data_IF_288216168881
#
_entry.id   IF_288216168881
#
_cell.length_a   1.000
_cell.length_b   1.000
_cell.length_c   1.000
_cell.angle_alpha   90.00
_cell.angle_beta   90.00
_cell.angle_gamma   90.00
#
_symmetry.space_group_name_H-M   'P 1'
#
loop_
_entity.id
_entity.type
_entity.pdbx_description
1 polymer ?
#
# COMPACT_ATOMS: atom_id res chain seq x y z
N UNK A 1 -29.88 -18.67 16.14
CA UNK A 1 -28.68 -18.79 14.97
C UNK A 1 -29.08 -20.31 14.56
N UNK A 2 -29.15 -20.59 13.35
CA UNK A 2 -29.19 -21.87 12.48
C UNK A 2 -27.89 -22.86 13.54
N UNK A 3 -28.23 -23.75 13.16
CA UNK A 3 -26.92 -25.04 13.74
C UNK A 3 -25.77 -24.99 12.74
N UNK A 4 -25.97 -25.01 11.69
CA UNK A 4 -25.24 -25.13 10.57
C UNK A 4 -24.25 -23.54 10.36
N UNK A 5 -24.59 -22.60 11.19
CA UNK A 5 -23.85 -21.55 11.14
C UNK A 5 -22.79 -21.24 12.96
N UNK A 6 -23.75 -22.07 13.61
CA UNK A 6 -23.03 -22.58 14.95
C UNK A 6 -21.72 -23.22 14.77
N UNK A 7 -22.01 -23.79 13.71
CA UNK A 7 -20.58 -25.27 13.78
C UNK A 7 -19.91 -24.70 12.66
N UNK A 8 -20.14 -23.83 11.78
CA UNK A 8 -19.18 -22.93 11.28
C UNK A 8 -18.45 -22.09 12.18
N UNK A 9 -19.13 -21.16 13.04
CA UNK A 9 -18.44 -20.43 13.70
C UNK A 9 -17.45 -21.29 14.80
N UNK A 10 -17.66 -22.50 15.22
CA UNK A 10 -16.96 -23.38 16.18
C UNK A 10 -15.91 -24.10 15.68
N UNK A 11 -15.80 -24.62 14.27
CA UNK A 11 -15.12 -24.89 13.42
C UNK A 11 -13.91 -24.06 12.89
N UNK A 12 -14.28 -22.64 12.76
CA UNK A 12 -13.14 -21.29 12.51
C UNK A 12 -12.65 -21.14 14.19
N UNK A 13 -13.10 -21.22 15.40
CA UNK A 13 -12.60 -21.01 16.57
C UNK A 13 -11.50 -22.41 17.14
N UNK A 14 -11.72 -23.00 16.14
CA UNK A 14 -11.20 -24.10 17.08
C UNK A 14 -10.10 -24.99 16.04
N UNK A 15 -8.87 -24.76 15.96
CA UNK A 15 -7.75 -25.05 15.00
C UNK A 15 -7.74 -27.03 14.32
N UNK A 16 -8.29 -27.51 15.45
CA UNK A 16 -8.02 -28.93 15.00
C UNK A 16 -9.58 -29.21 14.44
N UNK A 17 -10.18 -28.10 14.52
CA UNK A 17 -12.13 -28.85 13.92
C UNK A 17 -12.40 -29.08 12.72
N UNK A 18 -12.30 -30.04 12.15
CA UNK A 18 -12.91 -30.09 10.82
C UNK A 18 -14.25 -29.36 10.43
N UNK A 19 -14.32 -28.38 9.41
CA UNK A 19 -15.31 -28.45 8.83
C UNK A 19 -16.84 -28.79 9.12
N UNK A 20 -17.95 -28.38 9.37
CA UNK A 20 -18.97 -29.28 9.09
C UNK A 20 -19.63 -29.73 7.63
N UNK A 21 -20.21 -30.78 7.76
CA UNK A 21 -20.58 -31.15 6.26
C UNK A 21 -21.80 -30.78 5.95
N UNK A 22 -21.87 -30.67 4.80
CA UNK A 22 -23.72 -29.55 3.99
C UNK A 22 -24.08 -30.91 4.65
N UNK A 23 -23.99 -32.46 3.93
CA UNK A 23 -24.94 -33.84 4.08
C UNK A 23 -26.23 -33.77 3.29
N UNK A 24 -27.67 -33.81 3.64
CA UNK A 24 -28.67 -33.73 3.10
C UNK A 24 -29.36 -32.78 2.87
N UNK A 25 -28.70 -31.78 3.20
CA UNK A 25 -29.13 -30.13 4.02
C UNK A 25 -29.49 -29.59 2.33
N UNK A 26 -30.79 -28.64 2.13
CA UNK A 26 -31.21 -28.24 1.46
C UNK A 26 -29.79 -26.80 1.00
N UNK A 27 -29.71 -26.72 -0.57
CA UNK A 27 -28.62 -25.43 -0.65
C UNK A 27 -29.15 -24.31 -0.29
N UNK A 28 -30.56 -24.12 0.23
CA UNK A 28 -30.91 -22.25 0.48
C UNK A 28 -30.11 -22.74 1.55
N UNK A 29 -30.09 -23.59 2.69
CA UNK A 29 -29.94 -23.88 4.29
C UNK A 29 -28.35 -23.27 4.14
N UNK A 30 -27.61 -24.15 3.46
CA UNK A 30 -26.32 -23.83 3.26
C UNK A 30 -26.03 -22.84 2.98
N UNK A 31 -26.41 -21.96 2.23
CA UNK A 31 -25.97 -20.65 1.47
C UNK A 31 -26.61 -19.54 2.87
N UNK A 32 -27.88 -19.59 3.49
CA UNK A 32 -28.42 -18.88 4.37
C UNK A 32 -27.47 -18.85 5.97
N UNK A 33 -26.96 -20.23 5.85
CA UNK A 33 -25.53 -20.16 7.09
C UNK A 33 -24.73 -19.68 6.09
N UNK A 34 -23.97 -19.32 5.10
CA UNK A 34 -22.76 -19.01 4.41
C UNK A 34 -22.88 -17.70 4.81
N UNK A 35 -23.88 -16.79 4.25
CA UNK A 35 -23.82 -15.90 4.10
C UNK A 35 -24.25 -14.77 5.76
N UNK A 36 -24.85 -15.69 6.33
CA UNK A 36 -25.02 -14.94 7.72
C UNK A 36 -23.77 -15.15 8.30
N UNK A 37 -22.78 -16.12 8.78
CA UNK A 37 -21.33 -16.08 9.45
C UNK A 37 -20.37 -14.91 8.42
N UNK A 38 -20.69 -15.09 7.33
CA UNK A 38 -19.59 -14.18 7.03
C UNK A 38 -20.04 -12.84 6.85
N UNK A 39 -21.55 -12.29 6.46
CA UNK A 39 -21.78 -11.14 6.79
C UNK A 39 -21.68 -10.31 8.00
N UNK A 40 -21.75 -11.38 9.46
CA UNK A 40 -21.56 -10.72 10.32
C UNK A 40 -19.99 -10.79 10.50
N UNK A 41 -18.96 -11.47 9.73
CA UNK A 41 -17.86 -11.47 10.23
C UNK A 41 -17.17 -10.04 9.47
N UNK A 42 -17.97 -9.96 8.09
CA UNK A 42 -17.19 -8.86 7.45
C UNK A 42 -17.83 -7.50 8.09
N UNK A 43 -19.45 -7.48 8.58
CA UNK A 43 -19.76 -6.28 9.47
C UNK A 43 -18.75 -5.76 10.72
N UNK A 44 -18.60 -6.83 11.33
CA UNK A 44 -17.87 -6.51 12.26
C UNK A 44 -16.09 -6.06 12.16
N UNK A 45 -15.50 -6.62 10.75
CA UNK A 45 -14.25 -6.24 10.74
C UNK A 45 -14.64 -4.66 10.22
N UNK A 46 -15.50 -3.93 8.77
CA UNK A 46 -15.90 -2.66 8.67
C UNK A 46 -16.06 -1.80 10.46
N UNK A 47 -16.43 -2.49 11.15
CA UNK A 47 -17.14 -1.20 12.41
C UNK A 47 -15.34 -1.54 13.19
N UNK A 48 -14.63 -2.33 12.90
CA UNK A 48 -12.61 -1.93 13.34
C UNK A 48 -12.00 -1.40 12.44
N UNK A 49 -12.67 -0.33 11.34
CA UNK A 49 -11.28 -0.09 10.50
C UNK A 49 -10.83 -1.06 9.53
N UNK A 50 -11.20 -2.35 8.88
CA UNK A 50 -10.52 -2.75 7.39
C UNK A 50 -11.69 -2.21 6.31
N UNK A 51 -10.82 -2.34 6.01
CA UNK A 51 -11.30 -1.82 4.22
C UNK A 51 -11.41 -3.49 3.26
N UNK A 52 -11.77 -3.33 2.21
CA UNK A 52 -11.92 -4.05 1.06
C UNK A 52 -10.62 -5.15 0.78
N UNK A 53 -9.83 -4.40 0.35
CA UNK A 53 -8.44 -4.87 -0.03
C UNK A 53 -7.98 -4.92 0.69
N UNK A 54 -8.64 -4.84 2.20
CA UNK A 54 -7.18 -5.10 3.04
C UNK A 54 -7.65 -6.80 3.27
N UNK A 55 -9.30 -6.57 4.06
CA UNK A 55 -9.44 -8.15 3.79
C UNK A 55 -9.11 -9.69 3.20
N UNK A 56 -9.38 -8.71 1.39
CA UNK A 56 -8.74 -9.64 -0.04
C UNK A 56 -7.45 -10.12 0.54
N UNK A 57 -6.56 -9.16 0.73
CA UNK A 57 -4.81 -9.23 1.11
C UNK A 57 -4.53 -10.03 2.01
N UNK A 58 -5.53 -10.56 3.26
CA UNK A 58 -4.93 -10.70 4.01
C UNK A 58 -5.43 -11.96 3.75
N UNK A 59 -6.47 -12.76 3.15
CA UNK A 59 -7.09 -13.76 2.69
C UNK A 59 -5.93 -14.27 1.84
N UNK A 60 -5.65 -13.41 0.27
CA UNK A 60 -4.93 -13.96 -0.66
C UNK A 60 -3.59 -14.36 0.10
N UNK A 61 -3.23 -13.90 1.21
CA UNK A 61 -1.52 -14.67 2.07
C UNK A 61 -1.74 -15.92 2.91
N UNK A 62 -2.62 -16.03 3.34
CA UNK A 62 -2.88 -17.17 4.67
C UNK A 62 -3.59 -17.65 3.49
N UNK A 63 -4.71 -18.20 2.91
CA UNK A 63 -5.58 -19.01 2.23
C UNK A 63 -5.62 -19.28 0.67
N UNK A 64 -5.86 -20.53 0.11
CA UNK A 64 -5.69 -20.77 -1.25
C UNK A 64 -7.18 -19.77 -1.77
N UNK A 65 -7.02 -19.47 -3.38
CA UNK A 65 -7.93 -19.06 -4.19
C UNK A 65 -9.29 -19.36 -4.08
N UNK A 66 -10.13 -20.54 -3.28
CA UNK A 66 -10.83 -20.73 -2.95
C UNK A 66 -11.83 -19.97 -2.07
N UNK A 67 -10.92 -20.05 -1.03
CA UNK A 67 -11.31 -18.80 -0.09
C UNK A 67 -11.43 -17.72 -0.73
N UNK A 68 -10.38 -17.13 -1.66
CA UNK A 68 -9.85 -16.03 -1.90
C UNK A 68 -10.81 -15.34 -2.70
N UNK A 69 -11.86 -16.51 -3.72
CA UNK A 69 -13.15 -16.15 -4.41
C UNK A 69 -14.18 -16.24 -3.67
N UNK A 70 -14.95 -17.35 -2.87
CA UNK A 70 -15.82 -17.07 -2.00
C UNK A 70 -15.46 -15.63 -1.26
N UNK A 71 -14.50 -15.32 -0.59
CA UNK A 71 -14.80 -13.66 0.40
C UNK A 71 -14.73 -12.55 -0.63
N UNK A 72 -14.52 -12.73 -2.21
CA UNK A 72 -14.55 -11.60 -3.07
C UNK A 72 -16.49 -11.51 -3.04
N UNK A 73 -17.07 -12.62 -3.51
CA UNK A 73 -18.18 -12.77 -3.68
C UNK A 73 -18.91 -12.48 -2.66
N UNK A 74 -18.81 -12.63 -1.04
CA UNK A 74 -19.40 -12.02 0.21
C UNK A 74 -19.17 -10.66 0.27
N UNK A 75 -18.14 -10.07 -0.25
CA UNK A 75 -18.14 -8.70 0.34
C UNK A 75 -18.82 -7.88 -1.20
N UNK A 76 -18.89 -8.76 -2.53
CA UNK A 76 -19.59 -7.95 -3.43
C UNK A 76 -21.13 -7.91 -3.32
N UNK A 77 -21.89 -9.08 -2.56
CA UNK A 77 -23.12 -9.22 -1.75
C UNK A 77 -23.19 -8.25 -0.80
N UNK A 78 -22.08 -7.94 0.04
CA UNK A 78 -22.09 -7.37 1.87
C UNK A 78 -22.73 -5.22 1.00
N UNK A 79 -22.06 -5.75 0.03
CA UNK A 79 -21.46 -3.94 -0.64
C UNK A 79 -22.66 -3.33 -1.53
N UNK A 80 -23.33 -4.63 -2.29
CA UNK A 80 -24.59 -4.37 -3.13
C UNK A 80 -25.67 -3.14 -2.45
N UNK A 81 -25.90 -2.39 -3.29
CA UNK A 81 -26.69 -1.38 -3.23
C UNK A 81 -26.71 -0.15 -2.05
N UNK A 82 -25.33 -0.61 -1.60
CA UNK A 82 -25.11 0.83 -0.26
C UNK A 82 -24.30 2.16 -0.68
N UNK A 83 -24.64 2.74 -0.02
CA UNK A 83 -23.67 3.94 -0.55
C UNK A 83 -22.40 4.15 -0.31
N UNK A 84 -21.14 4.07 -1.03
CA UNK A 84 -20.10 3.57 -0.86
C UNK A 84 -18.99 4.97 -1.17
N UNK A 85 -18.34 5.36 0.05
CA UNK A 85 -17.20 5.93 0.04
C UNK A 85 -16.06 6.08 -1.69
N UNK A 86 -15.42 6.84 -2.11
CA UNK A 86 -14.96 6.60 -3.41
C UNK A 86 -13.84 5.87 -2.58
N UNK A 87 -13.02 5.56 -1.79
CA UNK A 87 -12.17 4.66 -1.56
C UNK A 87 -12.56 4.00 -1.35
N UNK A 88 -13.76 3.11 -1.19
CA UNK A 88 -14.66 2.01 -0.91
C UNK A 88 -14.81 1.00 -2.31
N UNK A 89 -15.32 2.27 -3.34
CA UNK A 89 -15.83 2.48 -4.74
C UNK A 89 -14.42 1.02 -5.46
N UNK A 90 -13.43 2.44 -5.19
CA UNK A 90 -12.34 1.59 -6.39
C UNK A 90 -11.88 0.63 -5.63
N UNK A 91 -11.49 0.29 -4.00
CA UNK A 91 -11.48 -1.17 -3.76
C UNK A 91 -12.20 -2.12 -4.24
N UNK A 92 -13.37 -1.97 -4.21
CA UNK A 92 -14.07 -3.14 -4.30
C UNK A 92 -14.30 -3.52 -6.02
N UNK A 93 -14.13 -2.57 -6.72
CA UNK A 93 -13.69 -2.74 -8.66
C UNK A 93 -11.82 -3.66 -8.40
N UNK A 94 -11.00 -2.81 -7.56
CA UNK A 94 -9.63 -3.14 -7.73
C UNK A 94 -9.74 -4.79 -7.22
N UNK A 95 -10.86 -5.55 -6.14
CA UNK A 95 -10.66 -6.83 -6.46
C UNK A 95 -11.49 -7.63 -6.81
N UNK A 96 -12.21 -7.01 -8.04
CA UNK A 96 -13.47 -7.45 -8.85
C UNK A 96 -15.02 -7.87 -7.96
N UNK A 97 -14.98 -7.43 -7.05
CA UNK A 97 -16.46 -7.62 -6.09
C UNK A 97 -18.03 -7.59 -6.75
N UNK A 98 -17.94 -8.12 -7.81
CA UNK A 98 -19.12 -7.88 -8.43
C UNK A 98 -19.81 -9.14 -8.43
N UNK A 99 -21.06 -8.95 -8.86
CA UNK A 99 -22.43 -9.73 -8.37
C UNK A 99 -22.57 -10.49 -9.76
N UNK A 100 -21.97 -11.21 -10.03
CA UNK A 100 -21.78 -12.30 -11.11
C UNK A 100 -22.59 -13.78 -11.66
N UNK A 101 -23.39 -13.84 -10.24
CA UNK A 101 -24.06 -14.91 -9.96
C UNK A 101 -25.88 -14.42 -10.30
N UNK A 102 -26.33 -15.56 -10.69
CA UNK A 102 -27.75 -15.24 -10.72
C UNK A 102 -28.48 -15.43 -9.34
N UNK A 103 -29.52 -14.58 -9.01
CA UNK A 103 -30.24 -13.93 -7.92
C UNK A 103 -31.26 -15.24 -6.98
N UNK A 104 -31.83 -15.52 -8.40
CA UNK A 104 -32.90 -16.66 -8.40
C UNK A 104 -32.22 -18.08 -8.05
N UNK A 105 -31.05 -18.24 -7.99
CA UNK A 105 -30.59 -19.44 -7.29
C UNK A 105 -29.65 -19.58 -6.18
N UNK A 106 -29.51 -20.06 -5.71
CA UNK A 106 -28.68 -20.14 -4.41
C UNK A 106 -26.93 -19.90 -4.65
N UNK A 107 -26.53 -18.77 -4.30
CA UNK A 107 -25.17 -18.23 -5.15
C UNK A 107 -24.02 -19.46 -4.48
N UNK A 108 -23.89 -20.19 -3.15
CA UNK A 108 -23.49 -20.94 -2.81
C UNK A 108 -22.93 -22.18 -3.83
N UNK A 109 -24.23 -22.76 -4.21
CA UNK A 109 -23.98 -23.55 -5.15
C UNK A 109 -23.70 -23.26 -6.58
N UNK A 110 -24.44 -21.80 -6.69
CA UNK A 110 -23.66 -21.68 -8.39
C UNK A 110 -21.79 -21.72 -8.11
N UNK A 111 -21.70 -20.78 -7.13
CA UNK A 111 -20.00 -20.78 -6.80
C UNK A 111 -19.48 -22.31 -6.71
N UNK A 112 -20.19 -22.81 -6.32
CA UNK A 112 -19.46 -24.50 -6.12
C UNK A 112 -19.30 -24.89 -7.74
N UNK A 113 -20.24 -24.96 -8.37
CA UNK A 113 -20.67 -25.29 -9.74
C UNK A 113 -19.30 -24.58 -11.05
N UNK A 114 -18.74 -23.36 -10.59
CA UNK A 114 -18.68 -22.72 -11.19
C UNK A 114 -16.58 -23.14 -11.31
N UNK A 115 -16.70 -23.54 -9.64
CA UNK A 115 -15.01 -23.88 -9.14
C UNK A 115 -14.77 -25.27 -9.44
N UNK A 116 -16.12 -25.87 -9.95
CA UNK A 116 -15.88 -27.74 -9.78
C UNK A 116 -15.76 -28.38 -8.51
N UNK A 117 -16.50 -27.68 -7.55
CA UNK A 117 -16.47 -27.90 -6.21
C UNK A 117 -17.58 -28.28 -5.32
N UNK A 118 -18.01 -28.31 -4.10
CA UNK A 118 -18.61 -29.38 -3.87
C UNK A 118 -19.54 -27.99 -2.79
N UNK A 119 -20.58 -28.27 -1.80
CA UNK A 119 -21.22 -27.29 -0.83
C UNK A 119 -20.03 -27.96 0.58
N UNK A 120 -19.84 -28.88 0.38
CA UNK A 120 -18.80 -29.49 1.50
C UNK A 120 -17.44 -28.81 1.14
N UNK A 121 -17.13 -28.01 0.14
CA UNK A 121 -16.29 -27.76 -0.27
C UNK A 121 -16.06 -25.80 0.13
N UNK A 122 -17.04 -25.09 -0.42
CA UNK A 122 -17.47 -24.17 0.27
C UNK A 122 -17.45 -24.03 1.72
N UNK A 123 -18.43 -24.92 2.41
CA UNK A 123 -18.48 -25.30 4.03
C UNK A 123 -16.82 -25.06 4.29
N UNK A 124 -15.80 -25.47 4.30
CA UNK A 124 -14.55 -25.62 4.10
C UNK A 124 -14.06 -24.53 4.24
N UNK A 125 -14.16 -23.94 2.72
CA UNK A 125 -13.93 -22.20 2.48
C UNK A 125 -13.94 -21.25 3.03
N UNK A 126 -15.24 -21.64 3.66
CA UNK A 126 -16.58 -20.30 5.08
C UNK A 126 -15.49 -20.24 6.02
N UNK A 127 -15.17 -21.41 6.73
CA UNK A 127 -14.00 -22.52 7.77
C UNK A 127 -12.54 -21.21 7.88
N UNK A 128 -12.38 -21.58 6.56
CA UNK A 128 -10.71 -20.74 6.27
C UNK A 128 -11.09 -19.52 6.47
N UNK A 129 -11.64 -18.98 5.41
CA UNK A 129 -11.81 -17.09 5.63
C UNK A 129 -12.54 -17.07 7.52
N UNK A 130 -13.11 -17.64 7.87
CA UNK A 130 -13.84 -17.32 9.41
C UNK A 130 -12.30 -17.64 9.93
N UNK A 131 -11.25 -18.10 10.00
CA UNK A 131 -10.46 -18.37 10.70
C UNK A 131 -8.92 -17.25 10.61
N UNK A 132 -9.30 -16.52 9.23
CA UNK A 132 -8.15 -15.44 9.33
C UNK A 132 -8.93 -14.44 9.69
N UNK A 133 -10.08 -13.91 9.46
CA UNK A 133 -10.61 -12.76 9.92
C UNK A 133 -10.62 -12.57 11.32
N UNK A 134 -11.14 -13.92 12.21
CA UNK A 134 -11.10 -13.32 13.31
C UNK A 134 -9.83 -13.56 14.11
N UNK A 135 -8.31 -13.55 13.58
CA UNK A 135 -7.56 -13.16 14.33
C UNK A 135 -6.67 -11.72 14.06
N UNK A 136 -7.64 -10.47 13.19
CA UNK A 136 -7.03 -9.62 13.07
C UNK A 136 -7.79 -8.58 13.85
N UNK A 137 -6.41 -7.65 14.27
CA UNK A 137 -6.90 -6.69 15.35
C UNK A 137 -7.51 -5.90 14.93
N UNK A 138 -8.44 -4.86 15.89
CA UNK A 138 -8.94 -3.56 15.84
C UNK A 138 -7.80 -2.64 14.90
N UNK A 139 -8.31 -2.26 14.04
CA UNK A 139 -8.00 -1.20 13.19
C UNK A 139 -8.16 0.50 13.63
N UNK A 140 -7.66 1.54 13.28
CA UNK A 140 -8.63 3.01 13.01
C UNK A 140 -9.26 3.05 11.73
N UNK A 141 -10.19 3.58 12.06
CA UNK A 141 -11.36 3.88 10.81
C UNK A 141 -10.90 4.76 9.98
N UNK A 142 -10.59 5.16 9.17
CA UNK A 142 -9.63 5.38 8.17
C UNK A 142 -10.99 6.25 6.74
N UNK A 143 -11.96 5.44 6.96
CA UNK A 143 -12.88 5.75 5.57
C UNK A 143 -14.14 5.34 6.67
N UNK A 144 -15.07 5.66 6.27
CA UNK A 144 -16.69 5.22 6.76
C UNK A 144 -17.06 4.03 6.41
N UNK A 145 -17.73 3.45 6.95
CA UNK A 145 -18.43 1.94 6.52
C UNK A 145 -19.30 1.76 5.34
N UNK A 146 -19.83 1.00 4.48
CA UNK A 146 -21.13 1.04 3.85
C UNK A 146 -21.75 1.48 4.00
N UNK A 147 -22.69 2.45 3.45
CA UNK A 147 -24.23 2.50 3.87
C UNK A 147 -23.82 4.08 4.85
N UNK A 148 -22.39 4.20 5.19
CA UNK A 148 -22.83 5.49 6.25
C UNK A 148 -23.42 6.76 5.32
N UNK A 149 -23.63 7.58 6.11
CA UNK A 149 -24.21 9.00 5.57
C UNK A 149 -22.73 9.34 4.80
N UNK A 150 -23.05 9.68 3.45
CA UNK A 150 -21.74 10.65 2.74
C UNK A 150 -21.37 12.35 3.10
N UNK A 151 -22.35 12.65 3.10
CA UNK A 151 -22.34 14.04 3.73
C UNK A 151 -21.00 15.13 3.84
N UNK A 152 -20.65 15.79 2.84
CA UNK A 152 -19.67 16.72 3.78
C UNK A 152 -18.46 16.07 3.07
N UNK A 153 -18.05 15.02 2.14
CA UNK A 153 -16.78 14.28 2.08
C UNK A 153 -16.33 14.79 0.63
N UNK A 154 -15.76 16.15 0.62
CA UNK A 154 -14.84 16.83 -0.05
C UNK A 154 -13.82 16.23 -0.62
N UNK A 155 -13.93 15.34 -1.80
CA UNK A 155 -13.07 14.65 -1.95
C UNK A 155 -12.02 15.74 -2.94
N UNK A 156 -11.13 16.49 -2.72
CA UNK A 156 -10.27 17.13 -3.21
C UNK A 156 -9.42 16.18 -4.33
N UNK A 157 -9.75 15.97 -5.21
CA UNK A 157 -9.16 14.69 -6.02
C UNK A 157 -7.71 15.20 -6.66
N UNK A 158 -7.23 14.73 -6.49
CA UNK A 158 -5.14 15.29 -7.04
C UNK A 158 -5.49 15.14 -8.81
N UNK A 159 -5.38 16.65 -8.92
CA UNK A 159 -5.11 16.84 -10.94
C UNK A 159 -4.53 15.96 -11.52
N UNK A 160 -5.48 15.09 -11.74
CA UNK A 160 -5.04 13.83 -12.79
C UNK A 160 -3.86 13.97 -13.71
N UNK A 161 -3.73 14.89 -14.23
CA UNK A 161 -2.89 15.31 -15.46
C UNK A 161 -1.12 15.44 -14.65
N UNK A 162 -0.82 16.33 -13.50
CA UNK A 162 0.35 15.72 -12.90
C UNK A 162 0.20 14.43 -12.39
N UNK A 163 -0.68 13.96 -11.93
CA UNK A 163 -0.34 12.20 -11.80
C UNK A 163 -0.06 11.37 -12.93
N UNK A 164 -0.03 11.66 -14.08
CA UNK A 164 -0.54 10.63 -15.52
C UNK A 164 0.96 10.99 -16.16
N UNK A 165 1.66 12.58 -15.32
CA UNK A 165 2.94 12.81 -16.34
C UNK A 165 3.99 12.05 -14.99
N UNK A 166 3.43 12.39 -13.86
CA UNK A 166 4.25 11.41 -12.85
C UNK A 166 4.84 9.89 -12.89
N UNK A 167 3.51 9.46 -13.32
CA UNK A 167 3.53 8.11 -14.04
C UNK A 167 4.08 7.69 -14.78
N UNK A 168 4.02 8.58 -16.14
CA UNK A 168 4.76 8.39 -17.68
C UNK A 168 6.06 8.66 -17.27
N UNK A 169 6.52 9.63 -16.57
CA UNK A 169 8.59 9.62 -15.95
C UNK A 169 8.55 8.60 -15.27
N UNK A 170 8.00 8.21 -14.31
CA UNK A 170 8.64 6.87 -13.91
C UNK A 170 8.55 5.59 -14.48
N UNK A 171 7.57 5.41 -15.19
CA UNK A 171 7.66 4.53 -16.45
C UNK A 171 8.48 4.65 -17.24
N UNK A 172 8.53 5.56 -17.96
CA UNK A 172 9.72 5.70 -18.70
C UNK A 172 11.45 5.51 -17.92
N UNK A 173 11.31 6.22 -16.74
CA UNK A 173 12.85 5.74 -16.02
C UNK A 173 12.84 4.47 -16.20
N UNK A 174 11.81 3.56 -15.63
CA UNK A 174 11.84 2.18 -15.49
C UNK A 174 11.96 1.29 -17.13
N UNK A 175 11.74 2.00 -18.00
CA UNK A 175 11.57 1.06 -19.17
C UNK A 175 13.34 1.70 -19.77
N UNK A 176 13.84 2.27 -19.43
CA UNK A 176 15.44 2.89 -20.13
C UNK A 176 16.69 1.96 -19.66
N UNK A 177 17.67 1.25 -20.42
CA UNK A 177 18.57 1.22 -20.23
C UNK A 177 19.78 1.87 -19.56
N UNK A 178 19.03 3.21 -19.93
CA UNK A 178 20.53 4.02 -19.65
C UNK A 178 20.49 4.84 -18.24
N UNK A 179 21.20 4.45 -17.16
CA UNK A 179 21.08 4.89 -16.34
C UNK A 179 20.81 5.80 -15.33
N UNK A 180 21.72 7.14 -16.10
CA UNK A 180 21.56 8.52 -16.46
C UNK A 180 20.78 9.26 -16.22
N UNK A 181 19.67 8.92 -17.65
CA UNK A 181 18.11 9.03 -18.49
C UNK A 181 17.48 8.87 -17.27
N UNK A 182 17.45 7.07 -16.37
CA UNK A 182 16.54 7.38 -15.41
C UNK A 182 16.08 7.88 -14.09
N UNK A 183 17.37 8.34 -13.74
CA UNK A 183 18.17 9.60 -12.98
C UNK A 183 17.09 10.60 -13.47
N UNK A 184 17.12 11.27 -14.63
CA UNK A 184 16.87 12.85 -14.73
C UNK A 184 15.45 12.53 -14.82
N UNK A 185 14.53 11.67 -15.18
CA UNK A 185 13.63 11.27 -15.36
C UNK A 185 12.96 11.06 -13.73
N UNK A 186 13.45 10.79 -13.26
CA UNK A 186 12.61 10.31 -11.37
C UNK A 186 13.21 11.62 -10.92
N UNK A 187 13.90 12.29 -11.11
CA UNK A 187 14.34 13.55 -10.58
C UNK A 187 13.36 14.79 -10.87
N UNK A 188 12.77 14.45 -12.34
CA UNK A 188 11.76 15.74 -13.14
C UNK A 188 10.59 15.27 -12.54
N UNK A 189 10.43 13.95 -12.01
CA UNK A 189 9.20 13.30 -11.40
C UNK A 189 9.14 14.04 -10.19
N UNK A 190 10.06 13.88 -9.32
CA UNK A 190 9.88 14.60 -7.88
C UNK A 190 10.14 16.35 -8.10
N UNK A 191 10.86 16.46 -9.12
CA UNK A 191 10.99 18.16 -9.31
C UNK A 191 9.43 18.58 -9.41
N UNK A 192 8.95 17.76 -10.12
CA UNK A 192 7.33 18.33 -10.53
C UNK A 192 6.21 18.38 -9.50
N UNK A 193 6.47 17.24 -9.17
CA UNK A 193 5.52 17.11 -7.52
C UNK A 193 5.63 18.03 -6.36
N UNK A 194 7.10 18.37 -6.65
CA UNK A 194 7.38 19.22 -5.18
C UNK A 194 7.04 20.52 -5.40
N UNK A 195 6.73 21.09 -6.73
CA UNK A 195 6.55 22.11 -7.42
C UNK A 195 5.02 22.30 -6.95
N UNK A 196 3.95 21.49 -7.82
CA UNK A 196 3.33 21.24 -7.83
C UNK A 196 2.57 21.54 -6.17
N UNK A 197 2.46 20.19 -5.73
CA UNK A 197 2.41 20.41 -4.05
C UNK A 197 2.61 22.13 -3.39
N UNK A 198 3.88 23.13 -3.80
CA UNK A 198 3.91 23.99 -2.92
C UNK A 198 3.72 24.72 -3.52
N UNK A 199 2.95 25.06 -4.87
CA UNK A 199 2.24 26.08 -5.39
C UNK A 199 1.11 25.77 -5.02
N UNK A 200 0.28 25.10 -4.43
CA UNK A 200 -1.66 24.76 -4.07
C UNK A 200 -1.18 25.13 -2.57
N UNK A 201 -0.23 24.73 -1.73
CA UNK A 201 -0.76 24.95 -0.20
C UNK A 201 -0.94 26.30 0.34
N UNK A 202 -0.64 27.18 -0.46
CA UNK A 202 -1.03 28.88 0.17
C UNK A 202 -2.71 28.99 0.15
N UNK A 203 -3.20 28.28 -1.13
CA UNK A 203 -4.82 28.33 -1.02
C UNK A 203 -5.57 27.55 -0.76
N UNK A 204 -5.45 26.36 -0.79
CA UNK A 204 -5.99 24.95 -0.09
C UNK A 204 -5.60 24.68 1.15
N UNK A 205 -6.98 24.22 2.16
CA UNK A 205 -7.03 23.99 3.51
C UNK A 205 -6.37 22.36 3.37
N UNK A 206 -5.29 21.85 4.38
CA UNK A 206 -5.46 20.79 4.38
C UNK A 206 -6.24 19.75 4.68
N UNK A 207 -6.07 18.63 3.93
CA UNK A 207 -6.83 17.96 3.55
C UNK A 207 -6.01 16.08 3.94
N UNK A 208 -5.95 16.31 5.13
CA UNK A 208 -4.95 15.30 5.82
C UNK A 208 -6.27 14.36 6.28
N UNK A 209 -5.44 13.03 5.62
CA UNK A 209 -5.94 11.49 5.64
C UNK A 209 -4.78 10.18 5.55
N UNK A 210 -5.44 9.18 5.66
CA UNK A 210 -4.51 8.11 6.15
C UNK A 210 -4.82 6.89 4.95
N UNK A 211 -3.78 5.99 4.47
CA UNK A 211 -3.92 5.27 3.75
C UNK A 211 -3.50 3.76 4.07
N UNK A 212 -3.14 3.04 3.90
CA UNK A 212 -2.72 1.70 4.04
C UNK A 212 -2.29 0.87 2.52
N UNK A 213 -0.56 1.10 2.85
CA UNK A 213 0.62 0.32 1.26
C UNK A 213 0.48 -1.01 1.84
N UNK A 214 0.13 -1.95 1.24
CA UNK A 214 0.53 -3.07 1.35
C UNK A 214 1.88 -3.54 0.94
N UNK A 215 2.87 -4.65 1.26
CA UNK A 215 4.05 -5.14 0.67
C UNK A 215 4.46 -6.54 1.35
N UNK A 216 4.84 -6.60 0.42
CA UNK A 216 5.37 -8.25 0.74
C UNK A 216 5.96 -8.67 1.73
N UNK A 217 5.75 -9.70 2.26
CA UNK A 217 6.16 -10.68 3.39
C UNK A 217 7.30 -10.88 3.56
N UNK A 218 8.29 -10.82 2.03
CA UNK A 218 9.71 -10.95 2.10
C UNK A 218 10.51 -9.82 2.14
N UNK A 219 11.28 -10.17 3.57
CA UNK A 219 11.90 -8.78 3.50
C UNK A 219 11.49 -7.59 4.26
N UNK A 220 9.99 -7.75 4.73
CA UNK A 220 9.34 -6.32 4.59
C UNK A 220 9.57 -5.70 5.58
N UNK A 221 10.69 -5.53 6.77
CA UNK A 221 11.53 -4.40 7.40
C UNK A 221 11.89 -3.80 6.39
N UNK A 222 12.91 -4.13 5.48
CA UNK A 222 14.17 -2.98 4.50
C UNK A 222 12.60 -2.39 3.99
N UNK A 223 11.74 -3.05 3.39
CA UNK A 223 10.41 -2.44 2.22
C UNK A 223 9.92 -1.42 3.12
N UNK A 224 9.52 -1.45 4.41
CA UNK A 224 8.46 -0.78 4.88
C UNK A 224 9.72 0.16 5.25
N UNK A 225 11.05 0.19 5.37
CA UNK A 225 11.70 1.16 5.60
C UNK A 225 11.90 1.97 4.09
N UNK A 226 11.90 1.67 3.13
CA UNK A 226 11.62 2.30 2.20
C UNK A 226 10.76 3.14 2.15
N UNK A 227 9.50 2.72 2.51
CA UNK A 227 8.48 3.21 2.49
C UNK A 227 8.54 4.70 3.26
N UNK A 228 8.69 4.27 5.01
CA UNK A 228 9.04 5.23 5.49
C UNK A 228 10.35 6.49 5.02
N UNK A 229 11.34 6.45 4.76
CA UNK A 229 11.80 7.27 3.94
C UNK A 229 11.14 8.23 3.82
N UNK A 230 10.35 7.39 2.37
CA UNK A 230 9.59 8.59 1.30
C UNK A 230 8.50 8.93 1.96
N UNK A 231 7.92 8.42 2.95
CA UNK A 231 6.93 9.19 3.82
C UNK A 231 6.99 10.89 4.87
N UNK A 232 8.37 10.22 4.90
CA UNK A 232 9.16 11.81 5.30
C UNK A 232 9.63 12.26 4.67
N UNK A 233 10.45 12.01 3.32
CA UNK A 233 10.47 13.03 2.68
C UNK A 233 9.44 14.31 1.48
N UNK A 234 8.03 13.38 1.92
CA UNK A 234 6.91 13.87 1.72
C UNK A 234 6.20 14.31 2.78
N UNK A 235 6.65 15.17 3.74
CA UNK A 235 5.82 15.28 4.94
C UNK A 235 4.97 14.55 5.71
N UNK A 236 4.97 13.46 5.20
CA UNK A 236 3.89 12.33 5.67
C UNK A 236 4.53 11.08 6.92
N UNK A 237 3.53 11.00 7.70
CA UNK A 237 3.93 9.86 8.66
C UNK A 237 3.82 8.23 8.02
N UNK A 238 4.40 7.26 8.30
CA UNK A 238 4.13 6.11 8.54
C UNK A 238 4.20 5.09 9.44
N UNK A 239 3.31 4.26 9.75
CA UNK A 239 3.00 3.01 10.89
C UNK A 239 3.03 1.64 10.61
N UNK A 240 4.27 1.13 10.77
CA UNK A 240 4.48 -0.17 10.09
C UNK A 240 3.29 -0.95 11.10
N UNK A 241 2.25 -2.07 10.05
CA UNK A 241 1.83 -3.25 10.83
C UNK A 241 2.33 -4.41 10.31
N UNK A 242 3.38 -4.68 11.10
CA UNK A 242 4.22 -6.26 10.75
C UNK A 242 3.18 -7.49 10.21
N UNK A 243 2.29 -7.81 11.24
CA UNK A 243 1.64 -8.74 11.74
C UNK A 243 0.81 -9.03 10.04
N UNK A 244 -0.33 -7.86 10.18
CA UNK A 244 -1.25 -7.61 8.38
C UNK A 244 -0.16 -7.55 7.38
N UNK A 245 0.88 -7.40 7.52
CA UNK A 245 1.87 -6.57 6.53
C UNK A 245 1.74 -5.26 5.37
N UNK A 246 1.51 -4.62 6.10
CA UNK A 246 1.39 -3.01 5.57
C UNK A 246 1.58 -1.92 6.38
N UNK A 247 1.86 -1.03 5.60
CA UNK A 247 2.50 0.69 6.01
C UNK A 247 1.32 1.46 6.06
N UNK A 248 0.25 2.31 7.41
CA UNK A 248 -0.26 3.13 7.42
C UNK A 248 0.16 4.49 7.19
N UNK A 249 -0.03 4.92 6.21
CA UNK A 249 0.70 6.18 5.79
C UNK A 249 -0.80 7.51 6.02
N UNK A 250 0.18 8.61 6.73
CA UNK A 250 -0.79 9.64 7.49
C UNK A 250 -0.12 11.21 6.73
N UNK A 251 -1.15 11.63 5.92
CA UNK A 251 -0.48 13.05 4.85
C UNK A 251 -1.59 13.05 4.27
N UNK A 252 -1.42 14.32 3.32
CA UNK A 252 -1.92 15.06 2.14
C UNK A 252 -2.06 13.75 1.14
N UNK A 253 -3.74 14.20 0.68
CA UNK A 253 -3.82 12.95 -0.41
C UNK A 253 -2.77 12.82 -1.64
N UNK A 254 -2.60 14.12 -2.17
CA UNK A 254 -1.42 14.07 -3.46
C UNK A 254 0.08 13.48 -2.79
N UNK A 255 0.63 14.26 -1.48
CA UNK A 255 1.99 13.64 -1.06
C UNK A 255 1.73 11.80 -0.72
N UNK A 256 0.38 11.49 -0.24
CA UNK A 256 0.35 10.08 -0.20
C UNK A 256 0.22 9.29 -1.32
N UNK A 257 0.06 9.77 -2.49
CA UNK A 257 -0.22 9.59 -3.51
C UNK A 257 1.52 9.39 -4.33
N UNK A 258 1.73 10.53 -4.08
CA UNK A 258 3.34 10.14 -4.49
C UNK A 258 4.12 9.33 -3.86
N UNK A 259 3.81 9.01 -2.67
CA UNK A 259 4.73 7.82 -1.36
C UNK A 259 4.63 6.69 -2.15
N UNK A 260 3.44 6.29 -2.64
CA UNK A 260 2.50 5.09 -3.25
C UNK A 260 3.64 5.24 -4.33
N UNK A 261 3.43 5.54 -5.25
CA UNK A 261 4.15 5.92 -6.45
C UNK A 261 5.82 5.23 -6.72
N UNK A 262 6.36 6.42 -5.99
CA UNK A 262 7.89 6.68 -5.55
C UNK A 262 8.61 5.05 -4.76
N UNK A 263 7.40 5.07 -3.37
CA UNK A 263 7.97 3.35 -3.17
C UNK A 263 7.44 2.20 -3.75
N UNK A 264 6.51 2.32 -5.21
CA UNK A 264 6.44 1.30 -5.88
C UNK A 264 7.89 1.02 -6.53
N UNK A 265 8.24 2.48 -6.97
CA UNK A 265 9.29 2.62 -8.18
C UNK A 265 10.80 2.39 -7.33
N UNK A 266 10.70 2.63 -5.99
CA UNK A 266 12.08 2.26 -5.38
C UNK A 266 12.14 1.10 -4.97
N UNK A 267 11.12 0.10 -4.35
CA UNK A 267 11.04 -1.42 -4.13
C UNK A 267 11.33 -2.00 -5.13
N UNK A 268 11.23 -1.58 -6.36
CA UNK A 268 11.62 -2.25 -7.94
C UNK A 268 13.31 -2.28 -7.67
N UNK A 269 13.73 -0.99 -7.96
CA UNK A 269 14.60 -0.51 -7.92
C UNK A 269 15.86 -1.55 -6.67
N UNK A 270 15.07 -1.35 -5.81
CA UNK A 270 16.15 -2.34 -4.29
C UNK A 270 15.74 -3.52 -4.63
N UNK A 271 14.99 -4.11 -5.43
CA UNK A 271 14.70 -5.50 -5.50
C UNK A 271 15.71 -6.05 -6.88
N UNK A 272 15.99 -5.37 -7.70
CA UNK A 272 16.83 -5.75 -9.01
C UNK A 272 18.21 -5.49 -8.52
N UNK A 273 18.71 -4.60 -8.31
CA UNK A 273 20.12 -4.05 -7.21
C UNK A 273 20.44 -5.12 -6.40
N UNK A 274 19.25 -5.56 -5.17
CA UNK A 274 19.41 -6.64 -4.36
C UNK A 274 19.89 -7.85 -5.15
N UNK A 275 19.60 -8.41 -6.34
CA UNK A 275 19.13 -9.33 -6.79
C UNK A 275 20.52 -8.94 -7.62
N UNK A 276 20.94 -8.07 -8.21
CA UNK A 276 22.36 -8.35 -9.09
C UNK A 276 23.10 -8.62 -8.18
N UNK A 277 23.65 -7.86 -6.88
CA UNK A 277 24.41 -7.67 -5.88
C UNK A 277 24.90 -9.36 -5.39
N UNK A 278 23.59 -10.43 -5.51
CA UNK A 278 23.71 -11.73 -5.76
C UNK A 278 23.90 -12.62 -6.25
N UNK A 279 24.34 -11.88 -7.37
CA UNK A 279 24.66 -13.09 -8.88
C UNK A 279 26.24 -13.22 -8.74
N UNK A 280 26.10 -14.55 -9.36
CA UNK A 280 27.44 -15.28 -9.66
C UNK A 280 27.77 -15.86 -7.94
N UNK A 281 26.87 -15.78 -7.06
CA UNK A 281 27.29 -16.13 -5.57
C UNK A 281 26.74 -17.65 -5.36
N UNK A 282 27.58 -18.22 -4.84
CA UNK A 282 27.60 -19.98 -4.62
C UNK A 282 26.55 -20.29 -3.43
N UNK A 283 26.86 -21.74 -3.18
CA UNK A 283 25.74 -22.08 -2.22
C UNK A 283 26.53 -21.92 -0.71
N UNK A 284 26.33 -20.94 0.07
CA UNK A 284 27.12 -20.86 1.39
C UNK A 284 27.61 -19.59 1.21
N UNK A 285 27.39 -18.46 -0.06
CA UNK A 285 27.98 -17.50 -0.09
C UNK A 285 26.89 -16.36 0.91
N UNK A 286 27.56 -15.32 1.47
CA UNK A 286 26.91 -14.36 2.05
C UNK A 286 25.91 -13.56 1.43
N UNK A 287 26.11 -13.12 0.48
CA UNK A 287 25.33 -12.52 -0.35
C UNK A 287 24.16 -13.25 -1.20
N UNK A 288 24.08 -14.41 -0.59
CA UNK A 288 22.34 -15.40 -0.44
C UNK A 288 22.05 -15.64 0.35
N UNK A 289 22.59 -14.88 1.74
CA UNK A 289 22.32 -15.20 2.80
C UNK A 289 20.66 -14.34 3.56
N UNK A 290 19.98 -14.59 4.49
CA UNK A 290 19.07 -14.06 4.78
C UNK A 290 19.30 -11.91 5.81
N UNK A 291 20.51 -12.80 5.94
CA UNK A 291 20.97 -11.50 6.95
C UNK A 291 21.60 -9.83 6.00
N UNK A 292 22.40 -10.98 4.77
CA UNK A 292 23.05 -9.99 3.72
C UNK A 292 22.20 -8.79 3.30
N UNK A 293 20.81 -9.31 2.72
CA UNK A 293 19.61 -9.07 2.34
C UNK A 293 18.75 -8.17 2.50
N UNK A 294 18.96 -8.38 4.24
CA UNK A 294 18.44 -7.35 5.31
C UNK A 294 19.34 -6.24 5.31
N UNK A 295 20.00 -6.13 5.67
CA UNK A 295 21.27 -5.07 5.58
C UNK A 295 21.61 -4.45 4.62
N UNK A 296 21.30 -5.21 3.19
CA UNK A 296 21.17 -4.59 1.57
C UNK A 296 19.77 -3.58 2.05
N UNK A 297 18.90 -3.95 2.23
CA UNK A 297 17.47 -2.96 1.95
C UNK A 297 17.37 -1.71 3.15
N UNK A 298 17.93 -2.24 3.89
CA UNK A 298 18.45 -1.21 5.46
C UNK A 298 18.83 0.01 5.12
N UNK A 299 20.64 -0.37 4.30
CA UNK A 299 21.38 0.56 4.36
C UNK A 299 20.48 1.31 2.88
N UNK A 300 20.37 0.47 1.83
CA UNK A 300 19.90 1.36 0.38
C UNK A 300 18.43 2.19 1.04
N UNK A 301 17.49 1.95 1.70
CA UNK A 301 16.49 3.01 2.50
C UNK A 301 16.96 3.55 3.07
N UNK A 302 18.09 3.66 3.72
CA UNK A 302 18.54 4.84 4.71
C UNK A 302 19.48 6.05 4.26
N UNK A 303 20.33 5.57 2.66
CA UNK A 303 20.90 6.21 1.64
C UNK A 303 19.91 7.00 0.57
N UNK A 304 18.83 6.38 0.18
CA UNK A 304 17.64 6.79 -0.41
C UNK A 304 16.92 8.07 0.46
N UNK A 305 16.99 7.97 1.90
CA UNK A 305 16.11 9.13 2.50
C UNK A 305 17.16 10.44 2.92
N UNK A 306 18.49 9.63 2.83
CA UNK A 306 19.30 10.52 3.19
C UNK A 306 19.57 11.75 1.53
N UNK A 307 19.11 11.13 0.44
CA UNK A 307 19.28 11.79 -0.97
C UNK A 307 18.05 12.55 -0.98
N UNK A 308 16.55 11.92 -0.73
CA UNK A 308 14.99 12.10 -0.57
C UNK A 308 14.99 14.09 0.04
N UNK A 309 15.69 13.77 0.87
CA UNK A 309 16.28 14.55 2.58
C UNK A 309 16.45 15.97 2.41
N UNK A 310 17.72 16.03 1.23
CA UNK A 310 18.68 16.45 0.53
C UNK A 310 17.88 17.57 -0.86
N UNK A 311 16.74 16.55 -1.64
CA UNK A 311 16.16 17.08 -2.60
C UNK A 311 15.15 17.95 -2.27
N UNK A 312 14.41 17.73 -1.05
CA UNK A 312 13.21 18.39 -0.72
C UNK A 312 13.29 19.90 0.03
N UNK A 313 14.45 19.87 0.68
CA UNK A 313 14.88 21.11 1.29
C UNK A 313 14.50 22.52 0.28
N UNK A 314 13.62 23.53 0.96
CA UNK A 314 13.30 24.53 0.39
C UNK A 314 13.83 25.56 1.27
N UNK A 315 14.37 26.66 0.51
CA UNK A 315 14.83 28.12 1.11
C UNK A 315 13.91 29.36 1.48
N UNK A 316 12.64 28.96 0.47
CA UNK A 316 11.88 30.08 0.84
C UNK A 316 11.11 29.99 1.73
N UNK A 317 11.46 31.17 2.72
CA UNK A 317 10.79 31.52 4.25
C UNK A 317 9.43 31.80 4.53
N UNK A 318 8.76 32.11 2.88
CA UNK A 318 7.64 32.43 2.97
C UNK A 318 6.79 31.24 2.98
N UNK A 319 7.40 29.95 2.63
CA UNK A 319 6.67 28.84 2.94
C UNK A 319 6.23 27.82 4.09
N UNK A 320 7.67 28.52 5.01
CA UNK A 320 7.56 28.00 6.46
C UNK A 320 6.17 27.60 7.25
N UNK A 321 5.60 28.71 7.34
CA UNK A 321 4.69 28.71 7.98
C UNK A 321 3.67 27.70 7.29
N UNK A 322 2.96 28.22 6.36
CA UNK A 322 2.45 27.00 5.58
C UNK A 322 2.69 25.22 5.86
N UNK A 323 4.17 25.09 5.46
CA UNK A 323 4.81 23.80 6.12
C UNK A 323 4.32 23.41 7.51
N UNK A 324 4.48 24.18 8.26
CA UNK A 324 4.04 24.28 9.99
C UNK A 324 3.24 23.63 9.97
N UNK A 325 2.17 24.66 9.64
CA UNK A 325 0.27 24.09 9.64
C UNK A 325 0.10 22.45 9.14
N UNK A 326 0.66 22.57 7.97
CA UNK A 326 0.75 21.02 7.02
C UNK A 326 1.12 19.65 7.87
N UNK A 327 2.60 20.32 8.71
CA UNK A 327 2.88 19.09 9.47
C UNK A 327 2.04 19.43 10.43
N UNK A 328 1.26 20.35 11.39
CA UNK A 328 1.09 20.16 12.69
C UNK A 328 -0.78 19.32 12.13
N UNK A 329 -1.09 19.48 11.16
CA UNK A 329 -2.60 18.86 10.53
C UNK A 329 -2.00 17.04 10.37
N UNK A 330 -0.24 16.66 9.86
CA UNK A 330 -0.46 15.29 9.94
C UNK A 330 -0.09 15.03 11.48
N UNK A 331 0.74 15.28 12.25
CA UNK A 331 0.74 14.99 13.85
C UNK A 331 -0.40 15.13 14.34
N UNK A 332 -0.98 15.84 14.03
CA UNK A 332 -2.82 15.81 15.17
C UNK A 332 -3.44 14.51 14.61
N UNK A 333 -3.77 14.49 13.18
CA UNK A 333 -4.47 12.68 13.28
C UNK A 333 -3.36 12.14 12.87
N UNK A 334 -2.24 11.70 13.24
CA UNK A 334 -1.41 10.47 13.66
C UNK A 334 -1.37 10.22 14.85
N UNK A 335 -1.44 11.37 16.17
CA UNK A 335 -1.57 10.99 17.24
C UNK A 335 -2.77 10.88 17.18
N UNK A 336 -4.24 10.82 16.92
CA UNK A 336 -5.27 10.77 16.69
C UNK A 336 -5.61 9.25 16.67
N UNK A 337 -5.36 8.95 15.49
CA UNK A 337 -5.43 7.54 14.59
C UNK A 337 -4.72 6.62 15.78
N UNK A 338 -2.98 6.54 15.88
CA UNK A 338 -2.53 5.67 16.24
C UNK A 338 -1.93 5.79 17.86
N UNK A 339 -2.44 5.18 18.92
CA UNK A 339 -2.29 5.61 20.05
C UNK A 339 -1.24 5.01 21.13
N UNK A 340 -0.76 3.62 20.25
CA UNK A 340 0.43 2.84 20.88
C UNK A 340 1.39 2.13 19.83
N UNK A 341 1.84 3.56 19.57
CA UNK A 341 2.99 2.94 18.41
C UNK A 341 4.38 3.10 19.50
N UNK A 342 5.35 2.46 19.07
CA UNK A 342 6.59 1.69 19.41
C UNK A 342 7.31 2.57 18.03
N UNK A 343 8.70 2.92 18.96
CA UNK A 343 9.74 2.61 17.95
C UNK A 343 10.64 1.75 17.93
N UNK A 344 11.26 0.78 17.16
CA UNK A 344 11.76 -0.33 16.67
C UNK A 344 13.12 0.35 16.07
N UNK A 345 14.46 -0.39 16.49
CA UNK A 345 15.35 -0.51 15.54
C UNK A 345 15.82 -1.81 15.14
N UNK A 346 16.10 -2.32 14.01
CA UNK A 346 16.65 -3.94 13.50
C UNK A 346 17.79 -3.78 12.87
N UNK A 347 18.48 -4.81 14.07
CA UNK A 347 20.68 -5.03 13.97
C UNK A 347 20.42 -5.06 12.57
N UNK A 348 21.80 -4.70 12.62
CA UNK A 348 22.48 -4.91 11.39
C UNK A 348 23.38 -5.91 11.53
N UNK A 349 23.48 -7.09 10.16
CA UNK A 349 24.26 -8.58 10.77
C UNK A 349 25.05 -8.65 9.82
N UNK A 350 25.35 -7.53 8.78
CA UNK A 350 26.29 -8.16 7.64
C UNK A 350 26.45 -6.52 7.03
N UNK A 351 27.89 -6.82 7.14
CA UNK A 351 28.92 -5.42 6.32
C UNK A 351 28.44 -5.40 5.11
N UNK A 352 29.00 -6.61 4.38
CA UNK A 352 29.11 -6.78 3.05
C UNK A 352 27.40 -5.78 2.29
N UNK A 353 26.40 -6.58 2.69
CA UNK A 353 25.33 -6.04 2.39
C UNK A 353 24.67 -4.99 3.10
N UNK A 354 25.28 -4.03 3.73
CA UNK A 354 25.15 -3.01 4.17
C UNK A 354 25.93 -1.64 3.13
N UNK A 355 26.83 -2.20 2.87
CA UNK A 355 28.13 -1.81 1.60
C UNK A 355 27.41 -1.77 0.42
N UNK A 356 27.19 -2.82 -0.03
CA UNK A 356 26.47 -3.62 -1.24
C UNK A 356 25.12 -2.49 -1.23
N UNK A 357 24.63 -2.30 -0.19
CA UNK A 357 22.64 -1.63 -0.42
C UNK A 357 22.94 -0.01 -0.47
N UNK A 358 24.05 0.29 -0.03
CA UNK A 358 24.47 2.06 0.18
C UNK A 358 25.03 2.34 -1.30
N UNK A 359 25.54 1.65 -1.79
CA UNK A 359 26.24 1.80 -3.19
C UNK A 359 25.29 1.76 -4.34
N UNK A 360 23.94 0.63 -4.07
CA UNK A 360 23.58 0.67 -4.72
C UNK A 360 21.98 2.08 -4.97
N UNK A 361 22.04 2.74 -3.39
CA UNK A 361 20.95 3.55 -3.37
C UNK A 361 21.62 4.88 -4.36
N UNK A 362 23.14 4.85 -4.30
CA UNK A 362 23.60 5.50 -4.77
C UNK A 362 23.45 6.15 -5.69
N UNK A 363 23.25 4.74 -6.80
CA UNK A 363 23.13 4.78 -8.09
C UNK A 363 21.28 4.57 -8.51
N UNK A 364 20.26 4.96 -7.92
CA UNK A 364 18.81 5.15 -7.49
C UNK A 364 18.71 6.08 -8.24
N UNK A 365 17.73 5.87 -8.75
CA UNK A 365 17.24 6.99 -10.07
C UNK A 365 16.29 8.41 -8.60
N UNK A 366 17.12 9.33 -8.38
CA UNK A 366 16.90 10.30 -7.33
C UNK A 366 16.88 11.77 -7.54
N UNK A 367 17.74 12.15 -8.55
CA UNK A 367 18.26 13.78 -7.72
C UNK A 367 18.54 14.49 -9.05
N UNK A 368 17.69 15.72 -8.50
CA UNK A 368 17.46 17.31 -9.50
C UNK A 368 18.49 17.74 -10.59
N UNK A 369 18.12 18.56 -11.46
CA UNK A 369 19.70 18.81 -12.09
C UNK A 369 19.94 20.17 -11.43
N UNK A 370 21.57 20.17 -11.71
CA UNK A 370 22.19 21.07 -11.03
C UNK A 370 22.18 22.21 -11.52
N UNK A 371 22.56 23.32 -10.67
CA UNK A 371 22.33 25.26 -11.07
C UNK A 371 23.44 25.28 -11.74
N UNK A 372 23.33 24.60 -13.28
CA UNK A 372 24.71 25.60 -13.84
C UNK A 372 24.27 27.01 -14.09
N UNK A 373 24.44 27.89 -13.49
CA UNK A 373 24.40 29.47 -13.91
C UNK A 373 24.98 29.43 -15.17
N UNK A 374 24.57 29.95 -16.57
CA UNK A 374 24.83 30.66 -17.51
C UNK A 374 26.09 31.40 -16.92
N UNK A 375 27.30 31.13 -16.80
CA UNK A 375 28.27 32.50 -16.75
C UNK A 375 27.79 33.12 -17.99
N UNK A 376 26.98 34.36 -18.12
CA UNK A 376 27.19 35.57 -19.40
C UNK A 376 28.87 35.95 -19.68
N UNK A 377 29.14 35.01 -20.64
CA UNK A 377 30.59 35.48 -20.97
C UNK A 377 30.15 37.13 -21.88
N UNK A 378 30.85 38.00 -21.66
CA UNK A 378 30.64 39.43 -21.73
C UNK A 378 31.26 39.15 -23.58
N UNK A 379 30.05 40.04 -24.23
CA UNK A 379 30.46 39.60 -25.95
C UNK A 379 31.64 41.26 -25.78
N UNK A 380 33.06 40.85 -25.53
CA UNK A 380 33.88 42.09 -25.87
C UNK A 380 33.30 42.87 -27.05
N UNK A 381 32.78 43.81 -27.12
CA UNK A 381 32.88 45.16 -28.36
C UNK A 381 34.37 44.92 -29.00
N UNK A 382 34.80 44.41 -29.99
CA UNK A 382 35.52 44.60 -31.18
C UNK A 382 35.54 45.95 -31.80
N UNK A 383 36.17 47.12 -32.27
CA UNK A 383 36.40 48.53 -32.75
C UNK A 383 36.68 47.48 -33.80
N UNK A 384 36.14 48.45 -35.27
CA UNK A 384 36.54 48.65 -36.67
C UNK A 384 36.33 49.26 -36.61
N UNK A 385 37.93 49.61 -37.01
CA UNK A 385 38.49 50.98 -37.64
C UNK A 385 39.54 50.44 -38.90
N UNK A 386 39.35 50.87 -39.74
CA UNK A 386 39.43 50.64 -41.01
C UNK A 386 38.67 50.40 -42.16
#
# INVERSE_FOLDING_TARGET
>A
MDPLSQALRHAAATRKARPPRAGDLPATEVEDAVHGVLADALHDLWDHGWLPYDVHEVVRRDEDERARSLLVDAVARDVAGQALHPVWRGQVADIGADVWWDADRPHVDQWASRHIETLDDALAATVAILRVLRALPVLPVIVPKPGSPLVGLDHRGVDPRVLNRVRGLLAKAESTPYPDEAEALSAKAQELVTRHALERMPTEEPTTVSRRLWLDKRYFDGKAHIVHVVAEANRSRAVVYRNPGFVALVGEELDLEIVELMSASLLVQATRAMVAAGDGARKGDEERSGDFRKAFLLSYAHRVGERLRAATATDDDRLLPVLAARKTAVDTLYRTLFTRTVSRSTPIRSEAGWSAGRSAADRADLDRPSASTPRRVGRGRRRTTG
#
